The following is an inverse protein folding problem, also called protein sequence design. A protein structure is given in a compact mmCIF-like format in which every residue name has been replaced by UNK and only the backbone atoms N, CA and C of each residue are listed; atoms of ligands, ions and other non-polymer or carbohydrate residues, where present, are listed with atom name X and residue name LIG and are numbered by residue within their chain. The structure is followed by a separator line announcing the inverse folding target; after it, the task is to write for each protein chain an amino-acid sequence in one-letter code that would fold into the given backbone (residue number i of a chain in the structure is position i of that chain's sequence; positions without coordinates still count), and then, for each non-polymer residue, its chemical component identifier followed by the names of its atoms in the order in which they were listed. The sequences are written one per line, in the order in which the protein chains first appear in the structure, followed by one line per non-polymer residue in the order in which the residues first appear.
data_IF_076734558649
#
_entry.id   IF_076734558649
#
_cell.length_a   1.000
_cell.length_b   1.000
_cell.length_c   1.000
_cell.angle_alpha   90.00
_cell.angle_beta   90.00
_cell.angle_gamma   90.00
#
_symmetry.space_group_name_H-M   'P 1'
#
loop_
_entity.id
_entity.type
_entity.pdbx_description
1 polymer ?
#
# COMPACT_ATOMS: atom_id res chain seq x y z
N UNK A 1 -15.22 -6.89 52.61
CA UNK A 1 -14.78 -5.40 52.08
C UNK A 1 -13.49 -5.15 52.61
N UNK A 2 -12.50 -5.59 52.34
CA UNK A 2 -11.23 -5.57 51.93
C UNK A 2 -10.65 -5.67 50.94
N UNK A 3 -11.41 -6.33 49.89
CA UNK A 3 -10.82 -6.00 48.12
C UNK A 3 -11.23 -5.38 47.32
N UNK A 4 -11.58 -4.22 47.87
CA UNK A 4 -12.15 -2.70 46.97
C UNK A 4 -11.35 -1.73 46.99
N UNK A 5 -11.00 -1.65 48.21
CA UNK A 5 -9.88 -0.29 48.82
C UNK A 5 -8.58 -0.53 47.87
N UNK A 6 -7.90 -1.84 47.83
CA UNK A 6 -6.93 -2.09 47.46
C UNK A 6 -7.05 -1.72 45.18
N UNK A 7 -7.65 -1.46 44.63
CA UNK A 7 -8.70 -0.98 43.30
C UNK A 7 -8.58 0.16 43.35
N UNK A 8 -8.29 1.04 44.50
CA UNK A 8 -8.45 2.82 44.19
C UNK A 8 -7.00 3.43 44.22
N UNK A 9 -5.87 2.73 44.83
CA UNK A 9 -4.59 3.21 45.05
C UNK A 9 -4.03 3.04 44.02
N UNK A 10 -4.30 2.21 42.52
CA UNK A 10 -3.80 1.49 41.76
C UNK A 10 -3.66 2.81 40.43
N UNK A 11 -4.82 3.12 40.49
CA UNK A 11 -5.53 4.49 39.67
C UNK A 11 -4.85 5.64 39.72
N UNK A 12 -4.13 6.01 40.99
CA UNK A 12 -3.66 7.46 41.21
C UNK A 12 -1.98 7.55 40.69
N UNK A 13 -1.63 6.54 40.07
CA UNK A 13 0.00 5.78 40.26
C UNK A 13 -0.01 6.30 38.32
N UNK A 14 -1.05 6.29 37.38
CA UNK A 14 -1.07 5.84 36.25
C UNK A 14 -1.17 7.46 35.54
N UNK A 15 -1.50 8.14 36.78
CA UNK A 15 -1.65 9.85 35.38
C UNK A 15 -0.82 10.38 36.43
N UNK A 16 0.85 9.92 36.19
CA UNK A 16 1.83 10.44 36.90
C UNK A 16 3.03 10.02 35.76
N UNK A 17 2.74 9.71 34.97
CA UNK A 17 3.51 8.83 33.74
C UNK A 17 3.57 9.43 32.47
N UNK A 18 1.77 10.34 32.42
CA UNK A 18 1.48 11.10 30.88
C UNK A 18 1.98 12.37 31.03
N UNK A 19 2.95 12.91 31.87
CA UNK A 19 3.33 14.08 32.48
C UNK A 19 5.11 13.98 31.73
N UNK A 20 5.60 13.28 31.19
CA UNK A 20 7.10 13.01 31.36
C UNK A 20 7.79 12.87 30.29
N UNK A 21 7.20 12.94 29.07
CA UNK A 21 7.42 12.49 27.55
C UNK A 21 6.70 13.67 26.75
N UNK A 22 6.67 15.01 27.29
CA UNK A 22 6.39 15.84 26.51
C UNK A 22 7.57 16.68 26.29
N UNK A 23 8.83 16.73 26.64
CA UNK A 23 10.02 17.31 26.81
C UNK A 23 11.37 16.61 26.61
N UNK A 24 11.88 15.92 25.29
CA UNK A 24 12.92 15.98 25.19
C UNK A 24 13.46 15.37 23.96
N UNK A 25 14.14 15.41 22.79
CA UNK A 25 14.81 14.82 22.00
C UNK A 25 14.64 14.76 20.72
N UNK A 26 13.90 15.40 19.77
CA UNK A 26 14.24 15.29 18.53
C UNK A 26 16.13 14.93 18.09
N UNK A 27 15.84 13.45 17.17
CA UNK A 27 16.68 12.92 16.60
C UNK A 27 16.65 12.82 15.40
N UNK A 28 17.43 13.55 14.17
CA UNK A 28 17.04 13.72 13.08
C UNK A 28 17.92 12.86 12.59
N UNK A 29 18.17 11.72 11.68
CA UNK A 29 18.73 10.70 11.16
C UNK A 29 19.00 11.61 9.27
N UNK A 30 20.19 11.80 9.59
CA UNK A 30 21.27 12.22 8.58
C UNK A 30 21.55 11.17 7.38
N UNK A 31 21.60 11.09 6.73
CA UNK A 31 22.38 10.60 5.71
C UNK A 31 23.05 11.16 4.80
N UNK A 32 24.26 11.83 4.59
CA UNK A 32 25.03 11.73 3.82
C UNK A 32 25.02 13.02 2.63
N UNK A 33 25.39 14.29 2.61
CA UNK A 33 26.70 14.56 2.54
C UNK A 33 26.52 14.66 0.51
N UNK A 34 25.98 16.39 0.70
CA UNK A 34 26.04 16.95 -0.69
C UNK A 34 26.04 18.32 -0.50
N UNK A 35 26.87 19.20 -0.53
CA UNK A 35 26.86 20.42 -0.20
C UNK A 35 26.11 21.32 -1.50
N UNK A 36 25.59 22.71 -0.83
CA UNK A 36 24.81 23.96 -1.56
C UNK A 36 26.22 24.99 -0.93
N UNK A 37 26.15 25.85 -2.29
CA UNK A 37 26.89 27.46 -1.85
C UNK A 37 26.11 27.98 -3.25
N UNK A 38 24.98 28.88 -2.70
CA UNK A 38 25.15 30.15 -2.27
C UNK A 38 25.35 31.67 -3.21
N UNK A 39 24.79 32.30 -4.11
CA UNK A 39 23.67 33.15 -3.45
C UNK A 39 22.93 33.85 -3.85
N UNK A 40 22.04 34.21 -3.74
CA UNK A 40 21.01 35.63 -4.61
C UNK A 40 21.04 36.84 -4.67
N UNK A 41 20.53 37.59 -6.10
CA UNK A 41 20.32 38.59 -6.56
C UNK A 41 21.00 40.00 -6.57
N UNK A 42 20.52 41.47 -6.69
CA UNK A 42 19.78 41.38 -7.97
C UNK A 42 19.79 42.55 -9.26
N UNK A 43 19.07 42.79 -10.07
CA UNK A 43 18.44 43.62 -10.48
C UNK A 43 18.95 44.48 -11.51
N UNK A 44 17.86 44.69 -12.32
CA UNK A 44 17.98 46.21 -13.40
C UNK A 44 18.60 46.42 -14.90
N UNK A 45 17.74 46.18 -15.75
CA UNK A 45 17.30 47.23 -16.89
C UNK A 45 18.60 47.58 -17.81
N UNK A 46 18.88 47.57 -19.23
CA UNK A 46 18.65 48.59 -20.16
C UNK A 46 18.41 47.77 -21.89
N UNK A 47 17.34 48.07 -22.25
CA UNK A 47 17.79 48.00 -24.22
C UNK A 47 18.85 49.01 -24.53
N UNK A 48 18.29 48.90 -26.05
CA UNK A 48 17.93 48.22 -27.15
C UNK A 48 19.09 47.85 -28.61
N UNK A 49 19.02 48.00 -29.63
CA UNK A 49 18.93 48.08 -31.07
C UNK A 49 19.69 46.97 -31.89
N UNK A 50 19.21 46.18 -32.91
CA UNK A 50 19.11 46.02 -34.22
C UNK A 50 20.25 47.04 -35.08
N UNK A 51 20.85 46.98 -35.95
CA UNK A 51 20.74 46.09 -37.37
C UNK A 51 21.62 45.14 -38.17
N UNK A 52 20.67 44.61 -38.78
CA UNK A 52 21.53 44.38 -40.03
C UNK A 52 23.19 44.24 -40.58
N UNK A 53 23.24 42.66 -41.81
CA UNK A 53 23.83 42.94 -42.79
C UNK A 53 24.01 41.51 -43.07
N UNK A 54 23.42 41.10 -44.26
CA UNK A 54 24.27 39.86 -45.39
C UNK A 54 24.92 40.15 -46.63
N UNK A 55 26.05 38.83 -46.60
CA UNK A 55 25.96 38.47 -48.24
C UNK A 55 26.17 37.18 -47.80
N UNK A 56 25.65 36.84 -49.29
CA UNK A 56 25.74 35.10 -49.96
C UNK A 56 26.78 34.67 -50.00
N UNK A 57 27.30 33.07 -50.64
CA UNK A 57 28.44 32.40 -51.15
C UNK A 57 27.73 30.72 -51.06
N UNK A 58 27.77 30.68 -52.41
CA UNK A 58 27.11 29.20 -52.93
C UNK A 58 27.69 28.10 -52.86
N UNK A 59 26.62 26.60 -52.40
CA UNK A 59 26.57 25.95 -53.20
C UNK A 59 28.00 24.67 -53.08
N UNK A 60 27.42 22.90 -52.41
CA UNK A 60 27.44 22.58 -53.83
C UNK A 60 26.42 21.07 -53.62
N UNK A 61 25.83 20.89 -54.65
CA UNK A 61 24.76 19.76 -54.77
C UNK A 61 25.13 18.72 -54.17
N UNK A 62 24.09 18.13 -53.15
CA UNK A 62 23.89 16.76 -52.92
C UNK A 62 22.88 15.69 -53.84
N UNK A 63 23.36 14.55 -54.51
CA UNK A 63 22.76 13.88 -55.34
C UNK A 63 21.50 13.05 -53.83
N UNK A 64 20.33 12.81 -54.29
CA UNK A 64 19.07 12.39 -53.68
C UNK A 64 19.30 11.44 -54.02
N UNK A 65 19.43 9.80 -53.28
CA UNK A 65 19.06 8.21 -53.50
C UNK A 65 17.14 8.10 -52.93
N UNK A 66 16.27 8.15 -53.68
CA UNK A 66 15.23 7.65 -53.52
C UNK A 66 15.32 5.98 -52.65
N UNK A 67 14.79 6.41 -51.13
CA UNK A 67 14.53 5.10 -50.62
C UNK A 67 13.28 4.78 -50.87
N UNK A 68 13.34 3.37 -51.13
CA UNK A 68 11.67 2.80 -51.06
C UNK A 68 11.11 2.43 -49.75
N UNK A 69 10.03 2.62 -49.58
CA UNK A 69 8.94 2.21 -48.74
C UNK A 69 8.91 1.41 -47.68
N UNK A 70 9.64 1.23 -46.60
CA UNK A 70 9.44 -0.01 -45.64
C UNK A 70 8.00 -0.28 -45.80
N UNK A 71 6.88 -1.47 -45.55
CA UNK A 71 6.03 -2.09 -44.97
C UNK A 71 6.16 -2.09 -43.40
N UNK A 72 4.96 -1.94 -43.55
CA UNK A 72 4.82 -1.33 -41.60
C UNK A 72 4.67 -2.70 -41.25
N UNK A 73 5.64 -3.08 -40.33
CA UNK A 73 5.77 -4.13 -39.48
C UNK A 73 4.17 -4.37 -38.87
N UNK A 74 3.27 -5.58 -38.51
CA UNK A 74 2.24 -5.55 -38.00
C UNK A 74 3.19 -5.42 -36.29
N UNK A 75 1.70 -4.66 -35.74
CA UNK A 75 2.14 -4.34 -34.00
C UNK A 75 2.35 -5.61 -33.70
N UNK A 76 2.51 -5.74 -32.46
CA UNK A 76 2.24 -7.27 -31.63
C UNK A 76 1.22 -6.80 -30.88
N UNK A 77 0.47 -8.24 -31.18
CA UNK A 77 -1.40 -8.57 -30.31
C UNK A 77 -1.22 -8.17 -29.37
N UNK A 78 -1.84 -7.09 -28.65
CA UNK A 78 -1.67 -7.14 -27.21
C UNK A 78 -2.29 -8.06 -26.53
N UNK A 79 -2.09 -9.22 -25.53
CA UNK A 79 -2.62 -9.99 -25.23
C UNK A 79 -3.18 -10.03 -24.08
N UNK A 80 -4.17 -10.15 -24.03
CA UNK A 80 -5.54 -10.09 -23.07
C UNK A 80 -4.13 -10.35 -21.66
N UNK A 81 -4.56 -9.37 -20.45
CA UNK A 81 -3.91 -9.64 -19.23
C UNK A 81 -4.25 -10.97 -18.64
N UNK A 82 -3.52 -11.96 -18.52
CA UNK A 82 -3.91 -13.17 -18.00
C UNK A 82 -4.88 -13.02 -16.22
N UNK A 83 -5.53 -13.39 -16.29
CA UNK A 83 -6.32 -13.76 -15.32
C UNK A 83 -5.15 -13.91 -13.72
N UNK A 84 -4.82 -13.20 -12.84
CA UNK A 84 -3.83 -13.39 -12.05
C UNK A 84 -4.22 -14.02 -11.35
N UNK A 85 -5.03 -14.13 -10.99
CA UNK A 85 -5.74 -14.65 -9.37
C UNK A 85 -6.93 -15.26 -9.28
N UNK A 86 -7.92 -15.61 -8.32
CA UNK A 86 -9.53 -16.69 -8.81
C UNK A 86 -9.82 -16.11 -7.45
N UNK A 87 -10.57 -15.42 -7.34
CA UNK A 87 -12.05 -15.24 -6.13
C UNK A 87 -12.85 -16.16 -5.58
N UNK A 88 -13.27 -16.30 -4.81
CA UNK A 88 -13.71 -17.51 -4.51
C UNK A 88 -14.76 -17.44 -3.30
N UNK A 89 -16.34 -16.77 -3.24
CA UNK A 89 -16.98 -16.37 -2.21
C UNK A 89 -16.96 -17.47 -1.10
N UNK A 90 -17.03 -16.96 0.16
CA UNK A 90 -17.19 -18.27 1.45
C UNK A 90 -17.92 -17.81 2.45
N UNK A 91 -18.08 -18.58 3.25
CA UNK A 91 -19.43 -17.91 4.80
C UNK A 91 -18.35 -19.31 6.15
N UNK A 92 -18.24 -18.06 7.11
CA UNK A 92 -17.89 -18.58 8.08
C UNK A 92 -18.42 -17.64 9.14
N UNK A 93 -18.80 -18.15 10.54
CA UNK A 93 -19.28 -17.42 11.48
C UNK A 93 -20.37 -16.55 11.39
N UNK A 94 -21.39 -17.52 10.06
CA UNK A 94 -22.85 -16.17 9.71
C UNK A 94 -22.00 -15.18 9.11
N UNK A 95 -21.05 -15.17 8.44
CA UNK A 95 -20.64 -13.73 7.50
C UNK A 95 -20.04 -13.85 6.45
N UNK A 96 -20.15 -13.15 5.74
CA UNK A 96 -19.27 -13.39 4.88
C UNK A 96 -17.96 -12.85 4.08
N UNK A 97 -17.29 -13.69 3.35
CA UNK A 97 -16.20 -13.65 2.85
C UNK A 97 -15.60 -13.90 1.35
N UNK A 98 -14.46 -13.23 1.04
CA UNK A 98 -13.82 -13.57 -0.35
C UNK A 98 -12.35 -14.07 -0.24
N UNK A 99 -12.22 -15.76 -0.72
CA UNK A 99 -10.93 -16.02 -0.61
C UNK A 99 -10.04 -16.01 -1.78
N UNK A 100 -8.76 -15.43 -1.94
CA UNK A 100 -8.46 -15.31 -3.27
C UNK A 100 -7.31 -16.42 -2.87
N UNK A 101 -6.76 -16.54 -4.28
CA UNK A 101 -6.01 -17.55 -4.35
C UNK A 101 -5.23 -17.10 -5.73
N UNK A 102 -3.66 -16.80 -5.69
CA UNK A 102 -3.07 -16.15 -6.69
C UNK A 102 -2.15 -17.70 -7.35
N UNK A 103 -2.41 -17.10 -8.98
CA UNK A 103 -1.79 -18.04 -9.93
C UNK A 103 -0.67 -17.95 -9.85
N UNK A 104 0.64 -16.80 -9.38
CA UNK A 104 1.55 -16.68 -9.51
C UNK A 104 2.04 -15.60 -8.26
N UNK A 105 3.62 -15.71 -8.19
CA UNK A 105 4.08 -14.53 -6.90
C UNK A 105 4.24 -13.23 -8.06
N UNK A 106 3.93 -12.42 -6.62
CA UNK A 106 4.70 -10.96 -6.94
C UNK A 106 2.70 -10.42 -7.33
N UNK A 107 1.71 -10.89 -6.86
CA UNK A 107 0.72 -10.58 -7.27
C UNK A 107 0.43 -9.17 -6.19
N UNK A 108 0.07 -7.96 -6.64
CA UNK A 108 -0.47 -6.89 -6.07
C UNK A 108 -1.51 -6.07 -5.51
N UNK A 109 -2.17 -5.70 -4.57
CA UNK A 109 -3.34 -5.31 -4.37
C UNK A 109 -3.30 -3.62 -4.17
N UNK A 110 -4.00 -3.39 -4.79
CA UNK A 110 -4.32 -1.96 -4.94
C UNK A 110 -5.78 -1.58 -4.31
N UNK A 111 -6.45 -0.31 -3.85
CA UNK A 111 -7.16 0.27 -3.01
C UNK A 111 -8.39 0.08 -4.60
N UNK A 112 -9.19 -0.57 -3.96
CA UNK A 112 -10.57 -0.90 -5.32
C UNK A 112 -11.61 0.10 -5.10
N UNK A 113 -11.58 0.90 -3.49
CA UNK A 113 -12.38 2.62 -3.22
C UNK A 113 -10.93 3.37 -2.52
N UNK A 114 -11.45 5.01 -2.49
CA UNK A 114 -10.79 5.57 -1.80
C UNK A 114 -11.39 5.35 -0.47
N UNK A 115 -10.15 6.05 0.37
CA UNK A 115 -10.26 5.82 1.92
C UNK A 115 -9.11 6.37 2.86
N UNK A 116 -9.14 5.74 4.27
CA UNK A 116 -7.97 5.99 5.13
C UNK A 116 -7.70 4.71 5.39
N UNK A 117 -6.21 4.48 5.11
CA UNK A 117 -5.65 2.89 6.16
C UNK A 117 -6.03 3.46 7.23
N UNK A 118 -6.56 2.16 7.70
CA UNK A 118 -6.11 1.07 8.97
C UNK A 118 -4.94 0.03 8.70
N UNK A 119 -4.00 0.04 9.53
CA UNK A 119 -3.33 -1.07 9.51
C UNK A 119 -3.04 -1.62 10.99
N UNK A 120 -3.84 -2.93 11.09
CA UNK A 120 -3.57 -3.52 12.17
C UNK A 120 -2.64 -4.82 12.40
N UNK A 121 -1.97 -5.58 13.32
CA UNK A 121 -1.33 -6.20 13.16
C UNK A 121 -0.79 -7.01 14.36
N UNK A 122 -1.55 -8.47 14.04
CA UNK A 122 -2.02 -9.26 14.55
C UNK A 122 -0.86 -10.41 15.25
N UNK A 123 -0.60 -10.83 16.42
CA UNK A 123 0.30 -12.43 16.17
C UNK A 123 -0.70 -13.65 16.88
N UNK A 124 -0.23 -15.06 16.24
CA UNK A 124 -0.95 -15.43 17.25
C UNK A 124 -0.17 -15.90 18.00
N UNK A 125 -0.68 -15.99 19.69
CA UNK A 125 0.44 -16.53 20.70
C UNK A 125 -0.38 -17.53 21.58
N UNK A 126 0.09 -18.86 21.81
CA UNK A 126 -0.46 -19.34 22.35
C UNK A 126 -1.91 -20.37 22.61
N UNK A 127 -1.64 -19.78 21.25
CA UNK A 127 -3.92 -20.36 20.13
C UNK A 127 -4.47 -19.29 20.21
N UNK A 128 -3.92 -18.43 20.77
CA UNK A 128 -5.19 -16.99 20.64
C UNK A 128 -4.66 -15.99 19.96
N UNK A 129 -5.44 -15.14 19.59
CA UNK A 129 -5.07 -14.01 18.23
C UNK A 129 -5.02 -12.52 18.92
N UNK A 130 -3.76 -12.19 19.34
CA UNK A 130 -3.48 -11.01 20.36
C UNK A 130 -3.27 -10.23 19.19
N UNK A 131 -3.54 -8.60 19.40
CA UNK A 131 -3.42 -7.48 18.80
C UNK A 131 -2.42 -6.56 19.41
N UNK A 132 -1.48 -5.76 18.81
CA UNK A 132 -0.60 -4.84 19.48
C UNK A 132 0.34 -5.53 20.33
N UNK A 133 1.00 -6.98 20.08
CA UNK A 133 1.86 -7.73 20.84
C UNK A 133 3.08 -7.68 19.97
N UNK A 134 4.11 -7.49 21.06
CA UNK A 134 5.54 -7.56 19.98
C UNK A 134 6.38 -8.63 20.73
N UNK A 135 6.01 -9.60 20.25
CA UNK A 135 7.04 -11.11 20.11
C UNK A 135 7.77 -11.39 19.30
N UNK A 136 9.16 -10.92 18.96
CA UNK A 136 9.56 -10.87 17.68
C UNK A 136 9.97 -12.29 17.15
N UNK A 137 9.81 -13.46 18.04
CA UNK A 137 10.09 -14.59 17.33
C UNK A 137 8.79 -15.08 16.41
N UNK A 138 7.43 -13.98 16.87
CA UNK A 138 6.66 -14.51 16.21
C UNK A 138 6.16 -14.07 15.02
N UNK A 139 5.63 -14.41 14.18
CA UNK A 139 4.83 -14.01 12.79
C UNK A 139 4.00 -12.85 13.12
N UNK A 140 3.84 -11.90 12.58
CA UNK A 140 3.01 -10.74 12.61
C UNK A 140 2.15 -10.61 11.00
N UNK A 141 0.95 -10.68 11.33
CA UNK A 141 0.05 -10.63 10.70
C UNK A 141 -1.03 -9.38 10.21
N UNK A 142 -1.12 -8.73 8.79
CA UNK A 142 -1.41 -7.53 8.81
C UNK A 142 -2.47 -7.89 8.28
N UNK A 143 -3.42 -7.09 8.69
CA UNK A 143 -5.25 -6.62 8.58
C UNK A 143 -5.03 -5.50 7.87
N UNK A 144 -4.97 -5.45 6.66
CA UNK A 144 -5.42 -3.85 5.75
C UNK A 144 -6.11 -3.50 5.31
N UNK A 145 -6.85 -2.14 6.05
CA UNK A 145 -8.71 -1.64 6.23
C UNK A 145 -8.52 -0.83 5.57
N UNK A 146 -9.32 -0.69 5.08
CA UNK A 146 -9.59 0.62 3.58
C UNK A 146 -10.79 1.39 4.37
N UNK A 147 -11.18 2.44 5.27
CA UNK A 147 -12.25 3.24 5.55
C UNK A 147 -12.60 3.80 5.05
N UNK A 148 -13.75 3.65 4.17
CA UNK A 148 -14.48 4.64 3.46
C UNK A 148 -15.64 5.57 3.51
N UNK A 149 -16.04 6.22 3.30
CA UNK A 149 -17.73 7.33 3.89
C UNK A 149 -18.52 6.14 4.07
N UNK A 150 -18.70 5.02 3.61
CA UNK A 150 -20.08 4.18 3.59
C UNK A 150 -19.39 2.65 4.20
N UNK A 151 -18.44 2.38 3.86
CA UNK A 151 -17.68 0.84 3.94
C UNK A 151 -16.30 1.18 4.57
N UNK A 152 -16.05 -0.53 4.74
CA UNK A 152 -14.55 -1.10 5.49
C UNK A 152 -14.44 -2.42 4.88
N UNK A 153 -13.64 -2.28 4.19
CA UNK A 153 -12.85 -3.51 3.31
C UNK A 153 -11.37 -3.78 4.11
N UNK A 154 -11.44 -4.80 4.76
CA UNK A 154 -10.21 -5.14 5.26
C UNK A 154 -10.04 -6.70 4.32
N UNK A 155 -8.43 -6.49 4.46
CA UNK A 155 -7.61 -7.82 3.70
C UNK A 155 -6.86 -8.22 4.51
N UNK A 156 -6.90 -9.90 4.52
CA UNK A 156 -5.83 -10.70 5.50
C UNK A 156 -5.30 -11.19 5.17
N UNK A 157 -3.87 -10.90 4.18
CA UNK A 157 -2.80 -11.57 3.71
C UNK A 157 -2.01 -12.40 4.95
N UNK A 158 -0.94 -13.36 4.57
CA UNK A 158 0.03 -13.94 5.25
C UNK A 158 0.80 -13.08 5.90
N UNK A 159 1.75 -13.61 6.86
CA UNK A 159 2.38 -12.93 7.53
C UNK A 159 3.48 -11.81 6.52
N UNK A 160 3.89 -10.87 7.54
CA UNK A 160 4.55 -10.00 7.09
C UNK A 160 5.95 -9.87 6.76
N UNK A 161 6.88 -9.16 5.54
CA UNK A 161 8.13 -9.64 5.26
C UNK A 161 8.42 -11.35 4.62
N UNK A 162 7.44 -12.36 4.77
CA UNK A 162 7.86 -13.82 4.64
C UNK A 162 6.35 -13.99 3.54
N UNK A 163 5.18 -13.79 3.55
CA UNK A 163 4.49 -13.78 2.62
C UNK A 163 3.95 -12.38 2.13
N UNK A 164 3.64 -11.62 2.35
CA UNK A 164 3.15 -10.24 2.13
C UNK A 164 3.86 -9.10 2.76
N UNK A 165 4.40 -7.87 1.92
CA UNK A 165 4.85 -7.17 1.94
C UNK A 165 3.92 -5.72 1.92
N UNK A 166 3.85 -4.55 2.69
CA UNK A 166 2.96 -3.64 2.71
C UNK A 166 3.66 -2.23 1.92
N UNK A 167 2.94 -1.88 0.82
CA UNK A 167 3.13 -1.16 0.26
C UNK A 167 2.44 0.52 0.83
N UNK A 168 2.05 0.65 1.98
CA UNK A 168 1.03 1.82 2.40
C UNK A 168 1.05 1.80 4.02
N UNK A 169 1.19 2.72 4.41
CA UNK A 169 1.42 3.05 5.79
C UNK A 169 -0.16 3.52 6.72
N UNK A 170 -0.17 3.35 7.77
CA UNK A 170 -1.26 3.59 8.67
C UNK A 170 -1.60 5.18 8.62
N UNK A 171 -2.83 5.10 9.09
CA UNK A 171 -3.74 6.39 8.87
C UNK A 171 -3.06 7.20 7.05
N UNK A 172 -2.76 6.81 5.96
CA UNK A 172 -2.77 7.25 4.59
C UNK A 172 -4.02 7.58 3.64
N UNK A 173 -4.52 8.51 3.26
CA UNK A 173 -5.15 8.70 2.65
C UNK A 173 -4.80 7.92 1.26
N UNK A 174 -6.07 7.40 0.99
CA UNK A 174 -5.93 6.65 -0.51
C UNK A 174 -6.90 6.82 -1.68
N UNK A 175 -6.56 6.69 -3.11
CA UNK A 175 -7.99 6.76 -3.77
C UNK A 175 -7.42 5.41 -4.76
N UNK A 176 -8.74 4.86 -5.61
CA UNK A 176 -8.64 3.63 -6.36
C UNK A 176 -7.15 3.66 -7.10
N UNK A 177 -6.56 2.57 -6.79
CA UNK A 177 -5.37 2.21 -8.09
C UNK A 177 -4.09 2.16 -7.20
N UNK A 178 -4.52 2.98 -5.92
CA UNK A 178 -3.48 3.34 -5.28
C UNK A 178 -2.86 1.58 -4.90
N UNK A 179 -1.07 1.39 -4.06
CA UNK A 179 -0.76 0.03 -3.94
C UNK A 179 -1.01 0.35 -2.33
N UNK A 180 -1.55 -1.24 -1.78
CA UNK A 180 -1.71 -1.49 -0.55
C UNK A 180 -0.95 -2.37 -0.24
N UNK A 181 -0.63 -3.50 -0.98
CA UNK A 181 0.32 -4.65 -0.50
C UNK A 181 0.71 -5.83 -1.60
N UNK A 182 1.97 -6.39 -1.80
CA UNK A 182 2.21 -7.49 -2.69
C UNK A 182 2.52 -8.66 -2.39
N UNK A 183 1.87 -9.68 -2.20
CA UNK A 183 2.76 -10.56 -2.12
C UNK A 183 3.50 -11.22 -2.62
N UNK A 184 4.76 -11.59 -1.61
CA UNK A 184 6.11 -11.89 -1.96
C UNK A 184 6.58 -13.21 -2.11
N UNK A 185 5.92 -14.37 -1.68
CA UNK A 185 5.91 -15.47 -1.49
C UNK A 185 4.81 -16.57 -1.38
N UNK A 186 4.76 -17.75 -2.02
CA UNK A 186 3.73 -18.51 -1.60
C UNK A 186 3.46 -18.69 0.11
N UNK A 187 2.19 -18.17 0.68
CA UNK A 187 2.05 -18.27 1.60
C UNK A 187 0.38 -18.73 2.11
N UNK A 188 -0.25 -18.60 2.58
CA UNK A 188 -1.58 -18.62 3.28
C UNK A 188 -1.42 -17.37 3.76
N UNK A 189 -2.74 -17.14 3.57
CA UNK A 189 -3.68 -15.91 4.53
C UNK A 189 -3.54 -15.98 6.44
N UNK A 190 -3.52 -15.02 6.76
CA UNK A 190 -3.69 -15.40 8.57
C UNK A 190 -4.99 -16.05 8.82
N UNK A 191 -6.04 -15.89 8.08
CA UNK A 191 -7.27 -17.13 7.85
C UNK A 191 -7.16 -18.46 8.07
N UNK A 192 -5.96 -18.98 7.90
CA UNK A 192 -5.37 -20.20 7.93
C UNK A 192 -4.69 -20.37 9.11
N UNK A 193 -3.91 -19.54 9.76
CA UNK A 193 -3.33 -19.39 11.17
C UNK A 193 -4.13 -18.97 12.40
N UNK A 194 -5.24 -18.51 11.67
CA UNK A 194 -6.15 -17.96 13.19
C UNK A 194 -7.60 -18.80 13.15
N UNK A 195 -8.15 -19.25 12.27
CA UNK A 195 -9.79 -20.31 12.32
C UNK A 195 -9.45 -21.25 11.41
N UNK A 196 -9.25 -21.23 10.20
CA UNK A 196 -9.26 -22.50 9.19
C UNK A 196 -7.92 -22.83 8.86
N UNK A 197 -7.28 -23.99 9.31
CA UNK A 197 -5.67 -24.36 9.08
C UNK A 197 -6.00 -25.16 7.58
N UNK A 198 -7.31 -25.43 6.80
CA UNK A 198 -7.39 -26.12 5.90
C UNK A 198 -8.07 -24.62 4.78
N UNK A 199 -7.97 -23.61 5.27
CA UNK A 199 -8.50 -22.31 4.11
C UNK A 199 -7.15 -22.27 2.94
N UNK A 200 -7.70 -22.70 1.66
CA UNK A 200 -7.15 -22.66 0.63
C UNK A 200 -6.63 -21.03 0.18
N UNK A 201 -6.45 -20.03 0.72
CA UNK A 201 -6.83 -18.58 0.03
C UNK A 201 -5.42 -17.77 0.91
N UNK A 202 -4.98 -17.37 -0.18
CA UNK A 202 -3.52 -16.25 0.31
C UNK A 202 -3.88 -15.15 0.86
N UNK A 203 -4.85 -15.03 0.51
CA UNK A 203 -5.95 -13.58 1.15
C UNK A 203 -7.14 -13.88 1.27
N UNK A 204 -7.64 -13.20 2.59
CA UNK A 204 -9.16 -13.11 2.96
C UNK A 204 -9.60 -11.75 3.14
N UNK A 205 -10.70 -11.39 2.03
CA UNK A 205 -11.41 -9.94 2.26
C UNK A 205 -12.77 -10.20 2.74
N UNK A 206 -13.13 -8.83 3.33
CA UNK A 206 -14.35 -8.96 4.03
C UNK A 206 -14.81 -7.19 3.50
N UNK A 207 -16.13 -7.12 3.59
CA UNK A 207 -16.56 -6.10 3.20
C UNK A 207 -17.56 -5.76 3.92
N UNK A 208 -17.85 -4.18 4.80
CA UNK A 208 -18.84 -4.10 6.08
C UNK A 208 -19.40 -2.70 5.45
N UNK A 209 -20.71 -2.56 5.76
CA UNK A 209 -21.02 -0.87 5.82
C UNK A 209 -20.20 -0.57 7.17
N UNK A 210 -20.24 0.96 7.38
CA UNK A 210 -19.71 1.59 9.10
C UNK A 210 -20.22 0.76 9.87
N UNK A 211 -21.89 0.62 9.60
CA UNK A 211 -22.85 -0.07 10.98
C UNK A 211 -22.72 -1.65 10.73
N UNK A 212 -21.53 -1.99 10.64
CA UNK A 212 -21.12 -3.61 11.12
C UNK A 212 -22.27 -4.52 9.71
N UNK A 213 -22.71 -3.69 8.88
CA UNK A 213 -23.96 -5.10 7.99
C UNK A 213 -23.01 -5.68 7.05
N UNK A 214 -22.74 -6.48 7.09
CA UNK A 214 -21.67 -7.75 5.73
C UNK A 214 -22.27 -7.18 4.49
N UNK A 215 -21.25 -7.34 3.67
CA UNK A 215 -21.44 -6.68 2.22
C UNK A 215 -20.95 -7.89 1.44
N UNK A 216 -20.97 -7.96 0.57
CA UNK A 216 -20.05 -8.79 -0.47
C UNK A 216 -19.11 -8.27 -1.31
N UNK A 217 -17.93 -8.68 -0.87
CA UNK A 217 -16.95 -8.05 -1.42
C UNK A 217 -16.15 -8.20 -2.83
N UNK A 218 -17.02 -9.06 -3.47
CA UNK A 218 -16.49 -9.62 -4.80
C UNK A 218 -16.99 -8.44 -5.92
N UNK A 219 -17.83 -7.47 -5.42
CA UNK A 219 -17.75 -6.12 -5.84
C UNK A 219 -16.86 -5.59 -6.68
N UNK A 220 -15.76 -6.03 -6.14
CA UNK A 220 -14.41 -5.55 -6.13
C UNK A 220 -13.49 -5.69 -6.77
N UNK A 221 -13.91 -7.34 -7.24
CA UNK A 221 -12.69 -8.41 -7.81
C UNK A 221 -13.72 -9.33 -8.64
N UNK A 222 -14.11 -8.71 -9.67
CA UNK A 222 -14.75 -9.57 -10.84
C UNK A 222 -13.61 -9.49 -11.87
N UNK A 223 -13.13 -10.68 -12.44
CA UNK A 223 -12.52 -11.32 -13.29
C UNK A 223 -12.35 -10.68 -14.80
N UNK A 224 -10.84 -10.13 -14.98
CA UNK A 224 -10.20 -9.84 -16.39
C UNK A 224 -10.91 -11.00 -17.30
#
# INVERSE_FOLDING_TARGET
MKRVVVRLAAVTLACLITAGVLAGGGRLIVFGTGLPVAGARPASSEDPSLPVAIPVQATPQAVAVAASPAQPAAAPAETAPAVRYSATPFRSGGRGYLGITSRAPGLSFAAPIPGTIEIRLYQFIEGEVRVGSNVPSLPFFPYVTIVSADARLTYRPGALGSVAELSVADGRVVVVGDPLFRLVDAGRSSWATFYDARAPYDVVVSLQTLGGRDLDPAVYFGGS
#
